data_IF_400871309630
#
_entry.id   IF_400871309630
#
_cell.length_a   1.000
_cell.length_b   1.000
_cell.length_c   1.000
_cell.angle_alpha   90.00
_cell.angle_beta   90.00
_cell.angle_gamma   90.00
#
_symmetry.space_group_name_H-M   'P 1'
#
loop_
_entity.id
_entity.type
_entity.pdbx_description
1 polymer ?
#
# COMPACT_ATOMS: atom_id res chain seq x y z
N UNK A 1 22.45 22.45 -15.65
CA UNK A 1 21.47 21.12 -15.64
C UNK A 1 21.35 20.48 -13.75
N UNK A 2 22.55 19.97 -13.38
CA UNK A 2 23.32 19.49 -11.86
C UNK A 2 22.64 20.84 -10.96
N UNK A 3 22.64 22.13 -11.29
CA UNK A 3 22.11 23.14 -9.94
C UNK A 3 20.80 23.41 -10.65
N UNK A 4 19.97 23.04 -11.49
CA UNK A 4 18.95 23.12 -11.87
C UNK A 4 17.98 21.64 -10.92
N UNK A 5 18.45 20.65 -11.32
CA UNK A 5 18.06 19.66 -10.73
C UNK A 5 17.88 19.53 -8.83
N UNK A 6 19.18 20.12 -8.18
CA UNK A 6 19.40 20.18 -7.09
C UNK A 6 18.57 21.12 -6.69
N UNK A 7 18.66 22.26 -7.18
CA UNK A 7 17.32 23.18 -6.81
C UNK A 7 16.17 22.82 -6.86
N UNK A 8 15.55 22.56 -8.06
CA UNK A 8 14.44 21.66 -8.03
C UNK A 8 13.88 20.66 -6.64
N UNK A 9 14.47 20.01 -6.41
CA UNK A 9 14.53 18.75 -5.14
C UNK A 9 14.31 19.51 -4.14
N UNK A 10 15.33 20.85 -4.24
CA UNK A 10 14.99 21.77 -2.66
C UNK A 10 14.04 22.43 -2.79
N UNK A 11 14.25 23.30 -3.98
CA UNK A 11 12.74 23.71 -3.25
C UNK A 11 11.13 22.63 -3.66
N UNK A 12 10.87 21.69 -4.11
CA UNK A 12 9.60 21.25 -3.94
C UNK A 12 10.21 19.61 -3.17
N UNK A 13 10.90 19.83 -2.03
CA UNK A 13 11.24 18.54 -0.89
C UNK A 13 9.82 18.35 -0.41
N UNK A 14 8.79 19.04 -0.20
CA UNK A 14 7.66 18.62 0.63
C UNK A 14 6.44 17.39 -0.60
N UNK A 15 7.07 17.70 -1.68
CA UNK A 15 6.29 16.51 -2.95
C UNK A 15 7.47 15.13 -2.69
N UNK A 16 8.72 15.46 -2.54
CA UNK A 16 9.44 14.46 -2.33
C UNK A 16 9.60 13.45 -0.97
N UNK A 17 9.32 14.36 -0.02
CA UNK A 17 9.00 13.44 1.01
C UNK A 17 8.14 12.41 1.01
N UNK A 18 7.45 12.67 0.55
CA UNK A 18 6.37 11.21 0.44
C UNK A 18 7.26 9.89 -0.16
N UNK A 19 7.77 10.10 -1.28
CA UNK A 19 8.27 8.86 -1.96
C UNK A 19 9.98 8.89 -1.02
N UNK A 20 10.31 9.49 -0.33
CA UNK A 20 11.29 9.54 0.58
C UNK A 20 10.78 8.50 1.67
N UNK A 21 9.88 8.93 2.86
CA UNK A 21 9.32 8.40 3.14
C UNK A 21 8.57 6.73 3.28
N UNK A 22 8.07 6.84 2.18
CA UNK A 22 7.82 5.23 1.39
C UNK A 22 9.14 4.40 1.01
N UNK A 23 9.77 5.20 0.61
CA UNK A 23 11.27 4.03 0.43
C UNK A 23 12.22 3.76 1.57
N UNK A 24 12.13 4.41 2.48
CA UNK A 24 12.54 4.49 3.99
C UNK A 24 11.67 3.30 4.72
N UNK A 25 10.53 3.53 4.58
CA UNK A 25 9.85 2.10 5.15
C UNK A 25 9.83 0.94 4.67
N UNK A 26 10.42 1.12 3.10
CA UNK A 26 10.25 0.04 2.28
C UNK A 26 11.88 -0.75 2.40
N UNK A 27 12.89 0.35 2.56
CA UNK A 27 14.23 -0.22 3.42
C UNK A 27 14.01 -0.63 4.61
N UNK A 28 13.28 0.00 6.10
CA UNK A 28 13.33 -0.81 6.75
C UNK A 28 12.97 -2.25 7.22
N UNK A 29 11.51 -2.54 6.44
CA UNK A 29 11.35 -3.88 6.15
C UNK A 29 12.34 -4.82 4.93
N UNK A 30 13.27 -4.38 4.36
CA UNK A 30 13.89 -5.39 3.59
C UNK A 30 15.63 -5.19 4.86
N UNK A 31 15.32 -4.81 5.30
CA UNK A 31 16.35 -4.30 6.67
C UNK A 31 15.94 -5.56 7.71
N UNK A 32 14.86 -5.62 8.12
CA UNK A 32 14.12 -6.82 8.77
C UNK A 32 14.45 -8.10 7.90
N UNK A 33 13.77 -8.38 6.84
CA UNK A 33 14.33 -9.34 6.38
C UNK A 33 15.74 -10.03 5.96
N UNK A 34 16.33 -9.33 5.67
CA UNK A 34 18.21 -9.25 5.50
C UNK A 34 18.62 -10.06 6.95
N UNK A 35 18.30 -9.17 7.93
CA UNK A 35 18.83 -9.24 9.19
C UNK A 35 18.20 -10.67 9.81
N UNK A 36 17.04 -11.26 9.16
CA UNK A 36 16.31 -12.56 9.33
C UNK A 36 16.94 -13.77 8.71
N UNK A 37 17.05 -13.07 7.91
CA UNK A 37 18.14 -14.11 6.54
C UNK A 37 19.20 -14.82 7.36
N UNK A 38 19.65 -13.42 7.17
CA UNK A 38 21.52 -13.17 8.10
C UNK A 38 21.07 -14.31 9.34
N UNK A 39 20.50 -14.25 10.21
CA UNK A 39 20.68 -14.58 11.65
C UNK A 39 19.87 -16.27 11.43
N UNK A 40 19.14 -16.83 10.34
CA UNK A 40 18.84 -17.88 9.81
C UNK A 40 20.38 -18.76 9.44
N UNK A 41 21.20 -18.41 8.40
CA UNK A 41 22.03 -18.35 7.89
C UNK A 41 23.63 -18.63 8.60
N UNK A 42 23.63 -17.38 9.32
CA UNK A 42 24.81 -17.93 10.60
C UNK A 42 24.82 -19.48 11.25
N UNK A 43 24.14 -19.74 11.92
CA UNK A 43 23.50 -21.05 12.49
C UNK A 43 22.56 -21.70 12.23
N UNK A 44 22.62 -22.36 10.83
CA UNK A 44 21.49 -23.72 10.55
C UNK A 44 21.11 -24.61 11.08
N UNK A 45 21.54 -25.11 12.51
CA UNK A 45 21.50 -26.20 13.04
C UNK A 45 20.84 -25.83 14.58
N UNK A 46 20.55 -24.43 14.62
CA UNK A 46 19.96 -24.21 16.15
C UNK A 46 18.50 -23.98 15.93
N UNK A 47 17.96 -24.47 16.97
CA UNK A 47 16.16 -24.61 16.89
C UNK A 47 15.20 -22.93 16.70
N UNK A 48 16.08 -22.10 16.76
CA UNK A 48 15.87 -20.57 16.52
C UNK A 48 15.97 -20.32 14.70
N UNK A 49 16.84 -21.39 14.04
CA UNK A 49 16.75 -20.68 12.51
C UNK A 49 15.59 -21.41 11.47
N UNK A 50 15.44 -22.33 12.23
CA UNK A 50 13.69 -22.15 11.34
C UNK A 50 12.66 -21.16 11.77
N UNK A 51 12.44 -20.20 12.86
CA UNK A 51 11.88 -19.33 13.06
C UNK A 51 12.56 -18.15 11.85
N UNK A 52 13.39 -17.80 12.45
CA UNK A 52 14.16 -16.86 11.33
C UNK A 52 13.76 -16.67 10.09
N UNK A 53 14.29 -18.23 9.59
CA UNK A 53 13.98 -18.63 7.86
C UNK A 53 12.13 -18.37 7.57
N UNK A 54 11.28 -18.53 8.11
CA UNK A 54 10.15 -18.46 8.22
C UNK A 54 9.76 -17.27 8.41
N UNK A 55 9.79 -16.50 9.12
CA UNK A 55 9.85 -14.99 9.87
C UNK A 55 10.33 -14.40 8.33
N UNK A 56 11.56 -14.43 7.85
CA UNK A 56 12.13 -13.68 6.84
C UNK A 56 11.45 -13.92 5.67
N UNK A 57 10.86 -14.97 5.10
CA UNK A 57 10.03 -15.46 4.07
C UNK A 57 8.41 -14.72 4.28
N UNK A 58 7.89 -14.51 5.13
CA UNK A 58 6.65 -14.09 5.86
C UNK A 58 6.87 -12.36 5.06
N UNK A 59 7.50 -11.90 5.85
CA UNK A 59 8.45 -10.26 5.71
C UNK A 59 8.45 -10.28 4.21
N UNK A 60 9.51 -10.86 3.52
CA UNK A 60 9.52 -10.23 2.37
C UNK A 60 8.10 -10.90 1.22
N UNK A 61 7.44 -11.81 1.55
CA UNK A 61 6.32 -12.13 0.81
C UNK A 61 5.20 -10.90 0.80
N UNK A 62 4.85 -10.97 2.47
CA UNK A 62 3.58 -10.10 3.18
C UNK A 62 3.85 -8.53 2.51
N UNK A 63 5.75 -7.65 2.76
CA UNK A 63 5.62 -6.59 2.35
C UNK A 63 6.14 -6.47 0.86
N UNK A 64 6.46 -7.37 -0.15
CA UNK A 64 7.05 -7.25 -1.39
C UNK A 64 5.71 -6.48 -2.07
N UNK A 65 4.34 -7.13 -2.10
CA UNK A 65 3.40 -6.40 -2.68
C UNK A 65 3.07 -5.72 -2.20
N UNK A 66 3.15 -5.13 -0.82
CA UNK A 66 2.44 -3.52 -0.54
C UNK A 66 3.70 -2.20 -1.32
N UNK A 67 4.93 -3.12 -0.52
CA UNK A 67 6.05 -2.32 -1.63
C UNK A 67 5.98 -1.92 -2.73
N UNK A 68 5.75 -2.62 -4.06
CA UNK A 68 5.32 -2.75 -5.43
C UNK A 68 3.81 -1.55 -5.43
N UNK A 69 2.92 -2.11 -4.91
CA UNK A 69 1.72 -1.06 -5.26
C UNK A 69 2.39 0.41 -4.47
N UNK A 70 2.49 0.43 -3.10
CA UNK A 70 2.75 1.74 -2.58
C UNK A 70 3.74 2.44 -3.18
N UNK A 71 4.90 2.10 -3.10
CA UNK A 71 6.69 2.58 -3.73
C UNK A 71 6.16 3.16 -5.28
N UNK A 72 5.72 2.65 -5.98
CA UNK A 72 5.01 2.70 -7.72
C UNK A 72 4.20 3.60 -7.53
N UNK A 73 3.07 3.36 -6.67
CA UNK A 73 2.18 5.04 -7.05
C UNK A 73 2.42 6.04 -6.02
N UNK A 74 3.42 6.20 -5.04
CA UNK A 74 3.37 7.34 -4.57
C UNK A 74 4.74 7.62 -5.25
N UNK A 75 5.38 7.31 -6.02
CA UNK A 75 6.52 8.04 -6.62
C UNK A 75 5.80 8.62 -8.44
N UNK A 76 4.65 7.60 -8.93
CA UNK A 76 4.02 8.28 -9.95
C UNK A 76 3.12 9.52 -9.14
N UNK A 77 2.29 9.48 -8.15
CA UNK A 77 1.83 10.52 -7.61
C UNK A 77 2.91 12.00 -7.21
N UNK A 78 4.32 11.87 -7.27
CA UNK A 78 5.27 13.01 -6.89
C UNK A 78 5.54 13.47 -8.30
N UNK A 79 5.90 12.46 -9.34
CA UNK A 79 5.68 13.15 -10.97
C UNK A 79 4.70 14.01 -11.43
N UNK A 80 3.80 13.61 -11.27
CA UNK A 80 2.22 13.89 -11.57
C UNK A 80 2.33 15.35 -10.37
N UNK A 81 2.62 15.45 -9.51
CA UNK A 81 2.08 16.41 -9.03
C UNK A 81 3.02 17.61 -9.27
N UNK A 82 4.51 17.40 -9.98
CA UNK A 82 5.52 18.44 -10.37
C UNK A 82 5.39 18.24 -11.69
N UNK A 83 4.64 18.32 -12.56
CA UNK A 83 4.04 18.31 -13.86
C UNK A 83 4.28 19.64 -14.81
N UNK A 84 3.10 20.79 -13.63
CA UNK A 84 3.71 22.14 -14.39
C UNK A 84 5.12 22.62 -13.73
N UNK A 85 5.34 22.60 -12.98
CA UNK A 85 7.13 22.77 -13.05
C UNK A 85 7.76 22.13 -14.08
N UNK A 86 7.68 21.06 -14.50
CA UNK A 86 8.50 20.48 -15.83
C UNK A 86 8.06 20.94 -16.97
N UNK A 87 6.56 21.46 -17.33
CA UNK A 87 6.33 21.71 -18.16
C UNK A 87 7.21 23.16 -18.63
N UNK A 88 7.13 24.50 -17.55
CA UNK A 88 7.67 25.17 -17.45
C UNK A 88 9.40 25.11 -17.53
N UNK A 89 10.07 24.35 -17.44
CA UNK A 89 11.37 23.71 -18.07
C UNK A 89 10.93 23.94 -19.44
N UNK A 90 10.30 23.41 -20.53
CA UNK A 90 10.07 23.14 -21.34
C UNK A 90 9.88 24.51 -22.47
N UNK A 91 9.02 25.69 -21.87
CA UNK A 91 8.83 26.83 -21.76
C UNK A 91 10.15 27.40 -22.15
N UNK A 92 11.28 27.16 -21.36
CA UNK A 92 12.32 28.07 -20.96
C UNK A 92 13.94 27.00 -22.09
N UNK A 93 12.81 26.22 -23.32
CA UNK A 93 13.20 25.74 -24.49
C UNK A 93 14.36 24.11 -23.82
N UNK A 94 14.21 23.75 -22.69
CA UNK A 94 14.86 22.32 -22.22
C UNK A 94 14.01 21.17 -22.90
N UNK A 95 15.07 20.17 -23.93
CA UNK A 95 13.98 19.38 -24.73
C UNK A 95 13.41 18.20 -23.72
N UNK A 96 12.37 17.75 -24.15
CA UNK A 96 11.43 16.78 -23.32
C UNK A 96 12.35 15.42 -22.95
N UNK A 97 13.09 15.04 -23.50
CA UNK A 97 14.10 14.01 -22.81
C UNK A 97 14.95 13.68 -21.93
N UNK A 98 15.61 15.27 -22.11
CA UNK A 98 16.33 15.87 -20.74
C UNK A 98 15.57 15.92 -19.69
N UNK A 99 14.24 16.03 -19.49
CA UNK A 99 13.69 16.89 -18.27
C UNK A 99 13.16 15.12 -18.27
N UNK A 100 12.63 14.21 -18.76
CA UNK A 100 12.19 12.85 -19.01
C UNK A 100 13.60 12.40 -17.89
N UNK A 101 14.28 12.31 -18.13
CA UNK A 101 15.68 11.49 -17.69
C UNK A 101 15.75 12.37 -16.20
N UNK A 102 16.08 13.54 -16.20
CA UNK A 102 16.18 14.49 -15.07
C UNK A 102 15.14 14.02 -14.21
N UNK A 103 13.72 13.70 -14.23
CA UNK A 103 13.03 13.19 -13.53
C UNK A 103 12.94 11.67 -13.07
N UNK A 104 13.46 10.78 -14.07
CA UNK A 104 13.67 9.12 -13.60
C UNK A 104 14.54 9.35 -12.77
N UNK A 105 15.87 9.80 -12.59
CA UNK A 105 17.07 10.17 -11.94
C UNK A 105 16.70 10.60 -10.51
N UNK A 106 15.96 11.58 -10.27
CA UNK A 106 15.69 12.27 -8.84
C UNK A 106 14.59 11.14 -8.49
N UNK A 107 13.75 10.71 -9.19
CA UNK A 107 12.72 9.67 -8.42
C UNK A 107 13.85 7.99 -7.84
N UNK A 108 14.84 7.64 -9.20
CA UNK A 108 15.79 6.78 -8.74
C UNK A 108 16.92 7.07 -7.22
N UNK A 109 17.22 8.82 -7.50
CA UNK A 109 18.21 8.90 -6.01
C UNK A 109 17.62 8.79 -5.19
N UNK A 110 16.20 9.70 -5.06
CA UNK A 110 14.82 9.49 -3.70
C UNK A 110 14.68 8.10 -3.58
N UNK A 111 14.61 7.34 -4.14
CA UNK A 111 14.43 5.83 -3.88
C UNK A 111 15.32 5.48 -3.29
N UNK A 112 16.34 5.02 -4.03
CA UNK A 112 17.75 4.44 -2.87
C UNK A 112 18.29 5.33 -2.01
N UNK A 113 17.76 6.84 -2.23
CA UNK A 113 19.04 7.15 -0.80
C UNK A 113 17.28 7.09 0.79
N UNK A 114 16.03 7.33 0.31
CA UNK A 114 15.01 6.84 1.04
C UNK A 114 15.38 5.13 1.97
N UNK A 115 15.70 4.33 0.90
CA UNK A 115 15.99 2.87 1.35
C UNK A 115 17.04 2.76 1.84
N UNK A 116 18.24 3.23 1.41
CA UNK A 116 19.60 3.59 2.38
C UNK A 116 19.15 4.06 3.99
N UNK A 117 18.34 5.17 4.27
CA UNK A 117 18.16 5.07 5.13
C UNK A 117 16.73 4.76 5.75
N UNK A 118 16.30 3.82 5.38
CA UNK A 118 15.67 2.64 5.92
C UNK A 118 16.46 1.61 6.52
N UNK A 119 17.36 0.89 5.71
CA UNK A 119 18.55 0.33 6.20
C UNK A 119 19.54 0.55 7.37
N UNK A 120 19.51 2.07 7.58
CA UNK A 120 20.33 2.43 8.39
C UNK A 120 19.38 2.30 9.83
N UNK A 121 17.97 3.04 9.74
CA UNK A 121 16.99 3.25 10.91
C UNK A 121 16.83 1.39 11.27
N UNK A 122 16.73 0.54 10.40
CA UNK A 122 16.63 -1.25 10.70
C UNK A 122 18.05 -1.24 11.75
N UNK A 123 18.96 -1.28 11.47
CA UNK A 123 20.29 -1.52 11.93
C UNK A 123 20.39 -0.51 13.41
N UNK A 124 20.02 0.39 13.73
CA UNK A 124 19.68 1.27 14.82
C UNK A 124 18.63 0.82 15.24
N UNK A 125 17.88 0.46 15.20
CA UNK A 125 16.85 0.27 16.17
C UNK A 125 16.33 -1.66 16.56
N UNK A 126 17.02 -2.47 15.30
CA UNK A 126 16.87 -3.98 15.49
C UNK A 126 16.77 -4.29 16.82
N UNK A 127 18.15 -4.24 17.48
CA UNK A 127 18.25 -5.11 18.87
C UNK A 127 17.21 -4.34 19.77
N UNK A 128 16.98 -3.07 19.52
CA UNK A 128 16.24 -2.67 20.75
C UNK A 128 14.54 -3.09 20.50
N UNK A 129 14.05 -3.03 19.08
CA UNK A 129 12.64 -3.64 18.64
C UNK A 129 12.46 -4.90 18.86
N UNK A 130 14.01 -6.02 18.71
CA UNK A 130 13.66 -7.20 18.64
C UNK A 130 13.50 -7.90 20.08
N UNK A 131 14.69 -6.92 20.79
CA UNK A 131 14.36 -7.55 22.30
C UNK A 131 12.85 -7.05 23.17
N UNK A 132 12.73 -5.96 22.65
CA UNK A 132 11.09 -5.56 23.08
C UNK A 132 10.04 -6.57 22.57
N UNK A 133 10.29 -7.09 21.23
CA UNK A 133 9.30 -8.04 21.19
C UNK A 133 8.59 -9.26 21.31
N UNK A 134 9.84 -9.65 21.92
CA UNK A 134 10.79 -11.40 22.52
C UNK A 134 10.95 -11.36 23.84
N UNK A 135 10.90 -10.44 24.81
CA UNK A 135 10.63 -9.99 26.05
C UNK A 135 9.89 -11.39 26.55
N UNK A 136 10.67 -11.95 27.30
CA UNK A 136 9.83 -12.99 27.99
C UNK A 136 10.00 -14.31 27.64
N UNK A 137 10.70 -14.70 26.27
CA UNK A 137 10.50 -16.21 25.75
C UNK A 137 12.02 -16.26 25.43
N UNK A 138 12.23 -17.06 26.30
CA UNK A 138 13.51 -18.51 26.93
C UNK A 138 13.85 -18.40 25.54
N UNK A 139 13.19 -19.31 24.46
CA UNK A 139 13.63 -19.71 23.19
C UNK A 139 14.61 -18.21 22.47
N UNK A 140 14.71 -17.09 22.60
CA UNK A 140 15.26 -15.94 22.37
C UNK A 140 16.20 -15.53 23.03
N UNK A 141 16.43 -16.00 24.40
CA UNK A 141 17.57 -15.11 25.57
C UNK A 141 19.00 -15.27 25.08
N UNK A 142 19.56 -14.67 25.13
CA UNK A 142 21.34 -14.17 24.53
C UNK A 142 21.18 -13.87 22.57
N UNK A 143 20.15 -14.78 21.78
CA UNK A 143 20.04 -14.37 20.60
C UNK A 143 20.41 -13.13 20.09
N UNK A 144 21.71 -12.75 19.26
CA UNK A 144 22.15 -11.45 18.49
C UNK A 144 21.13 -11.36 17.22
N UNK A 145 20.83 -10.40 16.53
CA UNK A 145 20.33 -10.02 15.08
C UNK A 145 21.84 -9.73 14.37
N UNK A 146 22.08 -10.58 13.44
CA UNK A 146 23.03 -10.24 12.32
C UNK A 146 22.64 -9.08 11.36
N UNK A 147 23.17 -7.64 11.28
CA UNK A 147 22.45 -6.64 10.51
C UNK A 147 22.80 -7.17 9.03
N UNK A 148 22.76 -8.70 8.41
CA UNK A 148 22.55 -9.15 6.65
C UNK A 148 22.99 -8.07 5.87
N UNK A 149 24.12 -7.15 5.75
CA UNK A 149 24.83 -6.28 4.85
C UNK A 149 24.78 -7.33 3.43
N UNK A 150 24.95 -8.71 3.65
CA UNK A 150 24.86 -9.05 2.14
C UNK A 150 23.74 -9.56 1.52
N UNK A 151 22.59 -8.97 1.63
CA UNK A 151 21.27 -8.72 1.50
C UNK A 151 20.86 -7.30 0.82
N UNK A 152 21.54 -6.40 1.32
CA UNK A 152 21.26 -5.23 1.02
C UNK A 152 21.22 -4.17 -0.60
N UNK A 153 22.28 -4.59 -1.35
CA UNK A 153 22.24 -4.69 -2.38
C UNK A 153 20.62 -4.96 -3.10
N UNK A 154 20.30 -6.00 -2.48
CA UNK A 154 19.43 -6.48 -3.33
C UNK A 154 17.79 -5.52 -3.10
N UNK A 155 17.93 -5.23 -1.60
CA UNK A 155 16.58 -4.39 -1.15
C UNK A 155 16.40 -2.94 -1.91
N UNK A 156 17.85 -2.61 -2.06
CA UNK A 156 18.43 -1.18 -3.31
C UNK A 156 18.04 -1.59 -4.43
N UNK A 157 18.34 -2.57 -4.97
CA UNK A 157 17.91 -2.88 -6.26
C UNK A 157 16.45 -2.73 -6.49
N UNK A 158 15.90 -3.87 -5.54
CA UNK A 158 14.15 -3.76 -5.90
C UNK A 158 13.25 -1.98 -5.78
N UNK A 159 14.47 -1.47 -4.78
CA UNK A 159 13.81 -0.05 -4.25
C UNK A 159 13.53 0.89 -5.63
N UNK A 160 15.03 0.93 -6.36
CA UNK A 160 15.52 1.24 -7.42
C UNK A 160 14.83 1.08 -8.82
N UNK A 161 14.43 -0.28 -8.82
CA UNK A 161 13.60 -0.33 -9.95
C UNK A 161 12.08 -0.04 -10.09
N UNK A 162 11.20 -0.36 -9.14
CA UNK A 162 10.18 -0.10 -8.21
C UNK A 162 9.93 1.03 -8.28
N UNK A 163 10.72 2.26 -7.99
CA UNK A 163 10.61 3.83 -7.61
C UNK A 163 10.86 4.08 -9.56
N UNK A 164 11.80 3.66 -10.29
CA UNK A 164 11.86 3.72 -11.60
C UNK A 164 10.23 2.85 -12.60
N UNK A 165 10.28 2.07 -12.75
CA UNK A 165 8.83 1.50 -12.96
C UNK A 165 7.53 2.53 -12.78
N UNK A 166 7.62 2.64 -11.45
CA UNK A 166 6.31 3.45 -11.11
C UNK A 166 6.31 5.00 -11.65
N UNK A 167 7.19 5.56 -11.40
CA UNK A 167 7.67 6.75 -12.05
C UNK A 167 8.19 7.13 -13.60
N UNK A 168 8.87 6.11 -14.54
CA UNK A 168 8.70 6.01 -15.80
C UNK A 168 7.45 6.70 -16.83
N UNK A 169 6.80 5.94 -16.59
CA UNK A 169 5.23 6.53 -17.26
C UNK A 169 5.30 7.85 -16.79
N UNK A 170 4.83 8.09 -15.89
CA UNK A 170 4.06 9.33 -15.40
C UNK A 170 5.22 10.43 -15.61
N UNK A 171 6.78 10.37 -15.99
CA UNK A 171 7.84 11.38 -16.50
C UNK A 171 7.86 11.16 -17.97
N UNK A 172 7.86 10.22 -18.47
CA UNK A 172 7.36 10.15 -20.29
C UNK A 172 5.96 11.35 -20.32
N UNK A 173 5.09 10.62 -19.84
CA UNK A 173 3.55 11.98 -19.79
C UNK A 173 3.88 13.08 -19.42
N UNK A 174 5.15 13.68 -18.39
CA UNK A 174 4.89 14.92 -17.83
C UNK A 174 6.26 15.43 -19.13
N UNK A 175 7.26 14.95 -19.75
CA UNK A 175 8.20 15.08 -20.65
C UNK A 175 7.50 15.60 -22.05
N UNK A 176 6.19 14.15 -22.67
CA UNK A 176 5.14 14.74 -23.49
C UNK A 176 4.18 15.82 -23.34
N UNK A 177 3.54 16.17 -22.73
CA UNK A 177 2.58 17.11 -22.36
C UNK A 177 2.93 18.36 -23.13
N UNK A 178 2.53 18.98 -23.82
CA UNK A 178 2.81 20.16 -24.39
C UNK A 178 2.67 21.48 -23.52
N UNK A 179 3.72 22.43 -22.93
CA UNK A 179 3.57 23.19 -22.21
C UNK A 179 2.10 24.23 -21.85
N UNK A 180 1.42 24.62 -22.98
CA UNK A 180 0.37 25.25 -23.24
C UNK A 180 -0.68 24.49 -22.46
N UNK A 181 -0.79 23.19 -22.54
CA UNK A 181 -1.99 22.88 -21.88
C UNK A 181 -1.75 22.45 -20.25
N UNK A 182 -0.24 22.09 -20.33
CA UNK A 182 0.13 21.77 -18.58
C UNK A 182 -0.11 23.31 -18.19
N UNK A 183 0.01 24.24 -18.15
CA UNK A 183 -0.37 25.83 -17.80
C UNK A 183 -1.68 26.18 -18.03
N UNK A 184 -2.40 25.68 -18.73
CA UNK A 184 -4.00 26.27 -18.52
C UNK A 184 -4.95 25.64 -17.57
N UNK A 185 -4.13 24.43 -16.61
CA UNK A 185 -5.25 23.78 -15.75
C UNK A 185 -5.90 22.89 -16.32
N UNK A 186 -5.71 22.84 -17.53
CA UNK A 186 -6.75 22.34 -18.94
C UNK A 186 -7.26 20.85 -18.24
N UNK A 187 -7.16 20.29 -17.20
CA UNK A 187 -7.53 18.79 -16.87
C UNK A 187 -8.47 18.06 -17.49
N UNK A 188 -7.47 17.39 -19.02
CA UNK A 188 -7.84 16.36 -19.98
C UNK A 188 -7.53 15.27 -18.85
N UNK A 189 -8.78 14.82 -18.24
CA UNK A 189 -8.88 13.49 -17.32
C UNK A 189 -8.15 12.58 -18.28
N UNK A 190 -7.02 12.09 -18.48
CA UNK A 190 -6.23 10.71 -18.59
C UNK A 190 -6.41 10.35 -17.36
N UNK A 191 -7.84 9.52 -17.16
CA UNK A 191 -8.60 9.82 -15.24
C UNK A 191 -7.51 8.39 -15.41
N UNK A 192 -7.62 7.56 -14.11
CA UNK A 192 -7.00 6.95 -13.67
C UNK A 192 -7.85 5.60 -14.10
N UNK A 193 -9.06 6.19 -14.24
CA UNK A 193 -10.48 5.64 -14.41
C UNK A 193 -11.02 5.19 -15.72
N UNK A 194 -10.54 5.05 -17.04
CA UNK A 194 -11.05 5.14 -18.63
C UNK A 194 -10.00 3.92 -18.93
N UNK A 195 -8.86 3.80 -18.87
CA UNK A 195 -8.09 2.57 -19.47
C UNK A 195 -7.27 1.66 -18.99
N UNK A 196 -7.67 0.18 -18.64
CA UNK A 196 -6.95 -0.61 -17.74
C UNK A 196 -5.58 -0.81 -18.64
N UNK A 197 -4.65 -0.20 -18.55
CA UNK A 197 -3.11 -0.36 -18.51
C UNK A 197 -3.34 -1.80 -18.99
N UNK A 198 -1.86 -2.16 -20.04
CA UNK A 198 -1.86 -3.47 -20.14
C UNK A 198 -0.89 -3.96 -19.31
N UNK A 199 0.08 -3.01 -18.52
CA UNK A 199 0.51 -3.86 -17.62
C UNK A 199 -0.54 -4.36 -16.32
N UNK A 200 -1.43 -3.63 -16.41
CA UNK A 200 -2.44 -3.99 -14.99
C UNK A 200 -2.68 -5.03 -15.77
N UNK A 201 -3.14 -5.19 -16.99
CA UNK A 201 -3.89 -6.42 -17.19
C UNK A 201 -2.48 -7.74 -16.91
N UNK A 202 -1.26 -7.23 -17.53
CA UNK A 202 0.04 -8.14 -17.04
C UNK A 202 -0.07 -8.62 -15.65
N UNK A 203 -0.27 -7.26 -14.79
CA UNK A 203 -0.46 -7.80 -13.45
C UNK A 203 -1.64 -8.61 -12.94
N UNK A 204 -2.63 -8.66 -12.89
CA UNK A 204 -4.06 -9.27 -13.15
C UNK A 204 -3.93 -10.78 -13.17
N UNK A 205 -3.15 -10.90 -14.52
CA UNK A 205 -2.65 -12.20 -15.07
C UNK A 205 -1.54 -13.44 -14.26
N UNK A 206 -0.73 -12.05 -14.21
CA UNK A 206 0.80 -12.80 -13.24
C UNK A 206 -0.25 -13.08 -11.55
N UNK A 207 -0.86 -11.92 -10.89
CA UNK A 207 -2.15 -12.95 -9.71
C UNK A 207 -2.25 -13.64 -9.58
N UNK A 208 -3.45 -14.04 -11.31
CA UNK A 208 -4.57 -15.12 -11.36
C UNK A 208 -3.62 -16.40 -11.65
N UNK A 209 -2.22 -16.24 -12.04
CA UNK A 209 -1.62 -17.48 -12.45
C UNK A 209 -1.03 -17.88 -10.78
N UNK A 210 -0.59 -17.03 -10.48
CA UNK A 210 -0.26 -17.42 -8.83
C UNK A 210 -1.17 -17.95 -7.76
N UNK A 211 -2.16 -17.23 -8.01
CA UNK A 211 -3.48 -17.76 -7.25
C UNK A 211 -4.01 -19.58 -8.01
N UNK A 212 -4.17 -19.56 -8.97
CA UNK A 212 -4.00 -21.20 -10.05
C UNK A 212 -2.54 -22.05 -9.31
N UNK A 213 -1.90 -21.81 -9.22
CA UNK A 213 -0.36 -22.08 -8.99
C UNK A 213 -0.81 -23.04 -7.79
N UNK A 214 -1.12 -22.12 -6.51
CA UNK A 214 -1.15 -22.01 -5.15
C UNK A 214 -2.07 -23.53 -5.01
N UNK A 215 -3.33 -23.68 -6.28
CA UNK A 215 -4.50 -24.34 -6.26
C UNK A 215 -4.08 -25.48 -6.74
N UNK A 216 -3.42 -25.83 -7.88
CA UNK A 216 -2.87 -26.67 -8.43
C UNK A 216 -1.80 -28.00 -7.59
N UNK A 217 -0.80 -27.06 -6.79
CA UNK A 217 -0.25 -28.17 -5.14
C UNK A 217 -1.23 -28.81 -4.52
N UNK A 218 -2.46 -28.67 -4.64
CA UNK A 218 -3.35 -29.45 -3.59
C UNK A 218 -4.37 -30.47 -4.22
N UNK A 219 -3.76 -31.34 -4.01
CA UNK A 219 -4.46 -32.82 -4.67
C UNK A 219 -5.40 -32.82 -3.18
N UNK A 220 -6.93 -32.82 -3.70
CA UNK A 220 -7.92 -33.02 -2.44
C UNK A 220 -7.85 -34.51 -1.79
N UNK A 221 -7.10 -35.91 -2.33
CA UNK A 221 -7.30 -36.66 -2.23
C UNK A 221 -5.91 -37.28 -1.83
N UNK A 222 -4.77 -36.35 -1.52
CA UNK A 222 -3.26 -36.65 -1.07
C UNK A 222 -3.09 -36.03 0.29
N UNK A 223 -4.44 -34.77 0.13
CA UNK A 223 -4.46 -33.57 1.07
C UNK A 223 -4.10 -34.15 2.90
N UNK A 224 -5.17 -34.84 2.94
CA UNK A 224 -5.25 -35.54 4.43
C UNK A 224 -4.06 -36.54 4.68
N UNK A 225 -3.10 -36.26 3.50
CA UNK A 225 -2.05 -37.92 3.99
C UNK A 225 -0.74 -36.78 3.97
N UNK A 226 -0.21 -36.00 3.26
CA UNK A 226 0.70 -35.10 2.95
C UNK A 226 -0.14 -32.96 3.64
N UNK A 227 -0.14 -33.03 4.65
CA UNK A 227 -0.95 -31.80 5.07
C UNK A 227 0.07 -30.29 4.62
N UNK A 228 1.46 -30.90 3.96
CA UNK A 228 2.72 -29.93 3.59
C UNK A 228 1.91 -29.16 2.26
N UNK A 229 1.26 -30.21 1.39
CA UNK A 229 0.71 -29.66 -0.32
C UNK A 229 -0.11 -28.52 0.37
N UNK A 230 -0.96 -28.93 1.17
CA UNK A 230 -2.07 -27.51 1.63
C UNK A 230 -1.17 -25.89 1.72
N UNK A 231 0.01 -25.84 2.81
CA UNK A 231 0.67 -24.80 2.80
C UNK A 231 0.57 -23.66 1.95
N UNK A 232 1.00 -24.18 0.76
CA UNK A 232 0.80 -23.27 -0.49
C UNK A 232 -0.64 -22.47 -0.55
N UNK A 233 -1.66 -22.55 -0.09
CA UNK A 233 -2.92 -21.98 0.17
C UNK A 233 -2.84 -21.00 0.88
N UNK A 234 -1.73 -20.97 2.00
CA UNK A 234 -1.44 -19.64 2.78
C UNK A 234 -1.05 -18.34 1.70
N UNK A 235 -0.64 -18.54 0.25
CA UNK A 235 -0.25 -17.41 -0.64
C UNK A 235 -1.73 -16.89 -1.21
N UNK A 236 -2.47 -17.27 -1.19
CA UNK A 236 -4.09 -17.08 -1.86
C UNK A 236 -4.02 -15.64 -1.33
N UNK A 237 -4.21 -14.89 0.32
CA UNK A 237 -3.97 -14.03 1.26
C UNK A 237 -3.63 -13.06 0.55
N UNK A 238 -2.80 -13.29 -0.70
CA UNK A 238 -1.33 -11.93 -1.08
C UNK A 238 -1.74 -11.76 -2.55
N UNK A 239 -2.32 -13.04 -3.12
CA UNK A 239 -2.43 -13.25 -4.42
C UNK A 239 -3.82 -12.53 -5.32
N UNK A 240 -4.92 -12.96 -4.09
CA UNK A 240 -6.28 -12.22 -4.32
C UNK A 240 -6.17 -10.50 -3.98
N UNK A 241 -5.51 -10.01 -3.12
CA UNK A 241 -5.22 -8.93 -2.99
C UNK A 241 -4.20 -8.17 -4.21
N UNK A 242 -3.90 -8.54 -4.54
CA UNK A 242 -2.83 -8.02 -5.58
C UNK A 242 -3.76 -8.21 -6.99
N UNK A 243 -4.56 -9.42 -7.18
CA UNK A 243 -5.51 -9.31 -8.55
C UNK A 243 -6.50 -7.87 -8.16
N UNK A 244 -7.30 -7.39 -7.15
CA UNK A 244 -7.98 -6.64 -6.97
C UNK A 244 -7.15 -5.34 -7.06
N UNK A 245 -6.02 -5.09 -6.88
CA UNK A 245 -5.56 -4.01 -6.97
C UNK A 245 -5.54 -3.56 -8.31
N UNK A 246 -4.80 -4.98 -8.90
CA UNK A 246 -4.52 -4.74 -10.68
C UNK A 246 -5.80 -4.27 -11.19
N UNK A 247 -6.81 -4.62 -10.81
CA UNK A 247 -8.30 -4.39 -11.46
C UNK A 247 -9.00 -2.55 -10.77
N UNK A 248 -8.36 -2.71 -9.38
CA UNK A 248 -8.98 -1.11 -9.00
C UNK A 248 -9.56 -0.37 -9.95
N UNK A 249 -8.78 0.39 -11.12
CA UNK A 249 -10.05 1.02 -11.76
C UNK A 249 -11.16 0.74 -12.34
N UNK A 250 -11.59 -0.53 -12.48
CA UNK A 250 -13.39 -0.88 -12.78
C UNK A 250 -13.78 -1.22 -11.69
N UNK A 251 -13.04 -1.70 -10.41
CA UNK A 251 -13.65 -2.72 -9.35
C UNK A 251 -13.82 -1.40 -8.47
N UNK A 252 -13.09 -0.49 -7.69
CA UNK A 252 -13.08 0.67 -6.61
C UNK A 252 -13.99 1.21 -7.03
N UNK A 253 -14.28 1.84 -8.07
CA UNK A 253 -15.60 2.96 -8.60
C UNK A 253 -16.93 2.02 -8.52
N UNK A 254 -17.24 0.50 -8.70
CA UNK A 254 -18.32 0.14 -8.79
C UNK A 254 -18.75 -0.04 -7.10
N UNK A 255 -17.63 -0.48 -6.70
CA UNK A 255 -17.34 -0.73 -5.01
C UNK A 255 -18.21 0.45 -4.41
N UNK A 256 -17.23 1.39 -4.38
CA UNK A 256 -17.54 2.65 -3.80
C UNK A 256 -19.23 3.11 -4.14
N UNK A 257 -19.55 2.94 -5.58
CA UNK A 257 -21.00 3.19 -5.74
C UNK A 257 -21.97 2.33 -4.92
N UNK A 258 -21.75 1.09 -4.77
CA UNK A 258 -22.70 0.21 -4.41
C UNK A 258 -22.22 0.19 -2.86
N UNK A 259 -21.37 0.29 -1.68
CA UNK A 259 -21.50 0.58 -0.70
C UNK A 259 -21.62 2.16 -0.29
N UNK A 260 -21.60 2.69 -1.21
CA UNK A 260 -22.34 4.71 -0.96
C UNK A 260 -23.83 4.90 -0.73
N UNK A 261 -24.38 3.77 -1.36
CA UNK A 261 -25.67 3.64 -2.06
C UNK A 261 -26.72 4.67 -1.16
N UNK A 262 -26.53 4.07 0.05
CA UNK A 262 -28.36 4.02 0.79
C UNK A 262 -28.50 5.10 1.67
N UNK A 263 -27.65 6.04 1.93
CA UNK A 263 -28.12 7.17 2.82
C UNK A 263 -28.16 8.42 1.39
N UNK A 264 -28.84 8.31 0.46
CA UNK A 264 -28.73 9.65 -0.53
C UNK A 264 -29.43 10.75 0.04
N UNK A 265 -30.19 11.25 1.00
CA UNK A 265 -30.65 12.07 0.92
C UNK A 265 -30.39 13.19 1.70
N UNK A 266 -28.92 12.81 2.22
CA UNK A 266 -28.33 14.17 3.42
C UNK A 266 -27.26 14.68 2.09
N UNK A 267 -27.45 16.37 1.77
CA UNK A 267 -26.53 16.67 0.96
C UNK A 267 -24.93 16.79 1.35
N UNK A 268 -24.43 16.72 2.31
CA UNK A 268 -23.15 16.73 2.88
C UNK A 268 -22.69 15.06 2.10
N UNK A 269 -23.71 13.86 2.59
CA UNK A 269 -23.39 12.56 1.91
C UNK A 269 -23.08 12.81 0.38
N UNK A 270 -24.03 13.82 -0.33
CA UNK A 270 -23.59 13.25 -1.65
C UNK A 270 -23.06 13.76 -1.93
N UNK A 271 -22.12 15.27 -1.62
CA UNK A 271 -21.26 16.01 -1.86
C UNK A 271 -20.00 15.35 -1.85
N UNK A 272 -20.14 14.78 -0.18
CA UNK A 272 -18.69 13.83 -0.08
C UNK A 272 -18.87 12.45 -1.08
N UNK A 273 -19.97 11.85 -1.56
CA UNK A 273 -19.83 10.60 -2.52
C UNK A 273 -18.93 11.59 -3.80
N UNK A 274 -19.85 12.81 -4.33
CA UNK A 274 -18.98 12.98 -5.84
C UNK A 274 -17.96 13.10 -5.29
N UNK A 275 -17.44 13.75 -4.60
CA UNK A 275 -15.74 14.16 -4.10
C UNK A 275 -15.07 13.07 -4.30
N UNK A 276 -15.77 12.31 -3.44
CA UNK A 276 -14.79 10.81 -3.26
C UNK A 276 -14.74 10.01 -4.98
N UNK A 277 -15.64 10.10 -5.61
CA UNK A 277 -15.53 9.37 -7.17
C UNK A 277 -14.73 10.41 -7.71
N UNK A 278 -14.98 11.51 -7.82
CA UNK A 278 -13.52 12.59 -8.26
C UNK A 278 -12.14 12.08 -8.19
N UNK A 279 -12.06 11.99 -6.66
CA UNK A 279 -10.43 11.58 -6.18
C UNK A 279 -10.36 10.22 -6.86
N UNK A 280 -11.26 9.49 -6.41
CA UNK A 280 -10.94 7.51 -7.35
C UNK A 280 -10.31 7.92 -8.43
N UNK A 281 -11.10 8.89 -9.78
CA UNK A 281 -10.97 8.89 -10.69
C UNK A 281 -9.66 9.68 -11.01
N UNK A 282 -9.18 10.47 -10.02
CA UNK A 282 -7.52 11.24 -10.17
C UNK A 282 -6.53 9.98 -9.64
N UNK A 283 -6.83 9.02 -8.41
CA UNK A 283 -5.77 8.58 -7.81
C UNK A 283 -6.67 7.69 -7.30
N UNK A 284 -6.12 6.48 -7.35
CA UNK A 284 -6.46 5.01 -6.53
C UNK A 284 -5.45 4.44 -5.89
N UNK A 285 -4.44 5.53 -5.33
CA UNK A 285 -3.18 5.02 -4.62
C UNK A 285 -3.47 5.32 -3.30
N UNK A 286 -4.44 5.62 -2.21
CA UNK A 286 -4.88 5.57 -1.10
C UNK A 286 -5.78 3.87 -0.80
N UNK A 287 -6.55 3.91 -1.81
CA UNK A 287 -7.22 2.92 -1.50
C UNK A 287 -6.50 1.14 -2.19
N UNK A 288 -6.08 1.35 -2.85
CA UNK A 288 -5.05 0.15 -3.27
C UNK A 288 -3.99 -0.24 -1.99
N UNK A 289 -3.32 0.47 -1.54
CA UNK A 289 -2.52 0.66 -0.13
C UNK A 289 -3.51 -0.05 1.22
N UNK A 290 -4.61 0.54 1.29
CA UNK A 290 -5.29 0.13 2.20
C UNK A 290 -5.90 -1.18 1.78
N UNK A 291 -6.10 -1.73 0.40
CA UNK A 291 -6.77 -2.96 0.12
C UNK A 291 -5.80 -4.10 0.42
N UNK A 292 -4.44 -3.82 -0.20
CA UNK A 292 -3.72 -4.59 0.33
C UNK A 292 -3.55 -4.89 1.88
N UNK A 293 -3.20 -3.96 2.63
CA UNK A 293 -2.85 -4.07 3.82
C UNK A 293 -4.13 -4.55 4.74
N UNK A 294 -5.21 -4.11 4.24
CA UNK A 294 -6.56 -5.35 5.22
C UNK A 294 -6.30 -6.17 4.39
N UNK A 295 -6.62 -6.70 3.38
CA UNK A 295 -6.79 -7.89 2.91
C UNK A 295 -6.17 -8.77 2.85
N UNK A 296 -4.31 -8.36 3.09
CA UNK A 296 -3.29 -9.61 3.28
C UNK A 296 -3.47 -9.77 4.65
N UNK A 297 -3.80 -8.91 5.60
CA UNK A 297 -3.77 -9.27 6.83
C UNK A 297 -4.78 -9.83 7.70
N UNK A 298 -6.49 -9.89 6.96
CA UNK A 298 -7.03 -10.49 7.20
C UNK A 298 -7.55 -11.65 6.46
N UNK A 299 -6.94 -11.64 5.30
CA UNK A 299 -6.65 -13.35 4.27
C UNK A 299 -6.26 -14.36 5.49
N UNK A 300 -4.92 -13.49 5.53
CA UNK A 300 -4.07 -14.96 6.67
C UNK A 300 -4.77 -15.23 7.16
N UNK A 301 -5.16 -14.03 8.60
CA UNK A 301 -5.84 -14.92 9.98
C UNK A 301 -7.55 -15.75 9.12
N UNK A 302 -7.80 -15.60 8.33
CA UNK A 302 -9.11 -16.23 7.87
C UNK A 302 -8.72 -17.78 6.97
N UNK A 303 -7.51 -17.82 6.41
CA UNK A 303 -6.92 -18.88 6.09
C UNK A 303 -6.44 -20.01 7.09
N UNK A 304 -5.98 -19.02 8.18
CA UNK A 304 -5.21 -19.64 9.41
C UNK A 304 -7.01 -20.69 9.69
N UNK A 305 -7.78 -19.84 10.12
CA UNK A 305 -8.78 -20.46 10.87
C UNK A 305 -9.38 -21.75 10.06
N UNK A 306 -9.46 -21.30 8.61
CA UNK A 306 -9.70 -22.25 7.12
C UNK A 306 -9.02 -23.48 7.49
N UNK A 307 -7.85 -23.33 7.74
CA UNK A 307 -6.72 -24.75 7.96
C UNK A 307 -6.81 -25.29 9.48
N UNK A 308 -7.04 -24.39 10.48
CA UNK A 308 -7.95 -25.02 11.31
C UNK A 308 -8.87 -26.25 11.65
N UNK A 309 -10.07 -25.35 10.37
CA UNK A 309 -11.49 -26.32 10.55
C UNK A 309 -10.75 -27.34 9.40
N UNK A 310 -10.43 -27.20 8.80
CA UNK A 310 -9.88 -28.21 7.98
C UNK A 310 -9.18 -29.62 8.67
N UNK A 311 -7.89 -29.00 9.19
CA UNK A 311 -7.44 -30.23 10.66
C UNK A 311 -8.29 -30.58 11.43
N UNK A 312 -9.67 -30.24 11.75
CA UNK A 312 -10.34 -30.67 12.75
C UNK A 312 -11.60 -31.41 11.77
N UNK A 313 -11.89 -31.38 10.65
CA UNK A 313 -12.67 -32.10 10.30
C UNK A 313 -12.44 -33.33 8.89
N UNK A 314 -10.39 -33.33 9.13
CA UNK A 314 -9.95 -35.00 8.80
C UNK A 314 -9.92 -35.72 10.17
N UNK A 315 -10.03 -34.54 11.75
CA UNK A 315 -9.05 -35.64 12.66
C UNK A 315 -7.42 -35.60 12.58
N UNK A 316 -6.71 -34.51 11.69
CA UNK A 316 -5.18 -34.88 11.59
C UNK A 316 -4.66 -34.38 12.74
N UNK A 317 -3.31 -35.22 13.60
CA UNK A 317 -3.01 -34.37 14.61
C UNK A 317 -1.94 -33.28 14.61
N UNK A 318 -2.40 -32.05 14.48
CA UNK A 318 -2.34 -30.82 14.11
C UNK A 318 -2.69 -29.82 14.76
N UNK A 319 -3.57 -30.33 15.62
CA UNK A 319 -4.56 -29.70 16.03
C UNK A 319 -4.43 -28.63 17.00
N UNK A 320 -3.95 -27.75 17.41
CA UNK A 320 -2.76 -26.61 18.22
C UNK A 320 -2.36 -25.97 17.57
N UNK A 321 -1.51 -25.70 16.57
CA UNK A 321 -0.89 -25.02 16.13
C UNK A 321 -1.45 -23.56 14.87
N UNK A 322 -2.04 -24.12 14.67
CA UNK A 322 -2.35 -22.59 13.71
C UNK A 322 -3.15 -21.06 14.63
N UNK A 323 -3.26 -21.25 16.07
CA UNK A 323 -2.83 -20.07 16.69
C UNK A 323 -1.70 -19.04 16.14
N UNK A 324 -1.55 -18.13 15.82
CA UNK A 324 -1.07 -17.06 15.40
C UNK A 324 -0.46 -16.49 17.12
N UNK A 325 0.77 -16.24 17.34
CA UNK A 325 0.55 -15.44 18.60
C UNK A 325 0.64 -13.88 18.09
N UNK A 326 -0.35 -13.25 18.44
CA UNK A 326 0.31 -11.75 18.64
C UNK A 326 1.44 -10.89 18.00
N UNK A 327 2.64 -11.33 18.98
CA UNK A 327 4.02 -11.08 18.53
C UNK A 327 4.51 -11.07 17.03
N UNK A 328 4.29 -12.77 16.62
CA UNK A 328 4.22 -12.98 15.48
C UNK A 328 3.59 -12.05 14.58
N UNK A 329 2.78 -12.15 14.58
CA UNK A 329 1.67 -11.26 13.80
C UNK A 329 2.08 -9.87 13.48
N UNK A 330 2.60 -9.34 14.62
CA UNK A 330 3.38 -7.82 14.48
C UNK A 330 4.32 -7.87 13.57
N UNK A 331 5.12 -9.23 13.70
CA UNK A 331 6.65 -9.20 12.89
C UNK A 331 6.06 -9.37 10.97
N UNK A 332 5.11 -10.75 11.13
CA UNK A 332 4.53 -10.63 9.76
C UNK A 332 4.24 -9.49 8.77
N UNK A 333 3.65 -9.08 9.82
CA UNK A 333 2.67 -8.19 9.25
C UNK A 333 2.97 -6.70 9.29
N UNK A 334 4.13 -6.09 9.61
CA UNK A 334 4.42 -5.26 9.85
C UNK A 334 5.04 -4.20 8.48
N UNK A 335 5.25 -4.91 7.62
CA UNK A 335 5.40 -4.36 6.44
C UNK A 335 4.12 -4.09 5.89
N UNK A 336 3.02 -4.78 5.33
CA UNK A 336 2.29 -4.05 4.61
C UNK A 336 1.57 -3.39 5.74
N UNK A 337 1.08 -3.43 6.83
CA UNK A 337 0.61 -2.36 7.80
C UNK A 337 1.74 -1.02 7.84
N UNK A 338 2.77 -0.81 7.77
CA UNK A 338 3.82 0.29 7.86
C UNK A 338 3.83 0.55 6.33
N UNK A 339 3.77 0.02 5.25
CA UNK A 339 3.85 0.77 3.69
C UNK A 339 2.67 1.13 3.66
N UNK A 340 1.66 0.71 3.99
CA UNK A 340 0.35 0.97 3.36
C UNK A 340 -0.71 2.57 4.75
N UNK A 341 0.26 2.46 5.88
CA UNK A 341 0.17 3.69 6.82
C UNK A 341 0.83 4.66 6.51
N UNK A 342 2.44 4.51 5.97
CA UNK A 342 3.05 5.63 5.46
C UNK A 342 3.04 5.91 3.74
N UNK A 343 2.57 5.00 3.14
CA UNK A 343 1.80 5.60 2.15
C UNK A 343 0.14 6.49 1.63
N UNK A 344 -0.51 6.12 2.86
CA UNK A 344 -1.56 6.67 2.56
C UNK A 344 -1.13 8.46 2.93
N UNK A 345 -0.35 8.32 3.90
CA UNK A 345 -0.10 9.56 4.79
C UNK A 345 0.64 10.47 3.26
N UNK A 346 1.77 9.74 2.95
CA UNK A 346 2.23 10.32 1.77
C UNK A 346 1.63 11.09 1.06
N UNK A 347 0.18 10.19 0.12
CA UNK A 347 -0.58 10.67 -0.63
C UNK A 347 -1.12 11.71 -0.24
N UNK A 348 -1.98 11.71 0.61
CA UNK A 348 -2.48 13.01 1.06
C UNK A 348 -1.78 13.67 1.12
N UNK A 349 -0.53 14.17 2.13
CA UNK A 349 0.33 15.20 1.50
C UNK A 349 0.31 15.78 0.08
N UNK A 350 1.09 14.48 -0.32
CA UNK A 350 0.77 15.39 -2.17
C UNK A 350 -1.00 15.80 -2.29
N UNK A 351 -1.91 15.51 -1.70
CA UNK A 351 -3.26 16.22 -2.29
C UNK A 351 -3.38 17.07 -1.44
N UNK A 352 -2.83 17.66 -0.18
CA UNK A 352 -3.18 18.95 0.54
C UNK A 352 -3.43 20.55 -0.36
N UNK A 353 -2.17 20.53 -1.08
CA UNK A 353 -2.67 21.89 -1.90
C UNK A 353 -4.23 21.39 -3.15
N UNK A 354 -4.85 20.87 -3.45
CA UNK A 354 -5.53 20.42 -4.06
C UNK A 354 -7.18 20.39 -3.28
N UNK A 355 -6.91 20.19 -2.01
CA UNK A 355 -7.74 19.98 -1.04
C UNK A 355 -8.01 21.37 -0.42
N UNK A 356 -6.44 21.97 0.25
CA UNK A 356 -6.81 24.16 0.12
C UNK A 356 -8.02 24.44 -0.71
N UNK A 357 -7.22 24.20 -2.30
CA UNK A 357 -8.03 25.02 -3.28
C UNK A 357 -9.47 24.44 -3.38
N UNK A 358 -10.26 23.09 -3.09
CA UNK A 358 -11.05 22.75 -3.12
C UNK A 358 -12.07 23.54 -1.73
N UNK A 359 -11.24 23.14 -0.55
CA UNK A 359 -12.23 23.30 0.50
C UNK A 359 -12.45 25.66 0.42
N UNK A 360 -11.42 26.32 -0.78
CA UNK A 360 -11.86 27.40 -0.45
C UNK A 360 -12.67 27.50 -1.44
N UNK A 361 -12.95 27.08 -2.35
CA UNK A 361 -14.04 26.86 -3.67
C UNK A 361 -15.19 26.37 -2.68
N UNK A 362 -15.42 25.84 -2.13
CA UNK A 362 -16.41 25.30 -1.30
C UNK A 362 -17.04 26.57 -0.45
N UNK A 363 -16.24 27.28 0.39
CA UNK A 363 -16.26 28.55 0.92
C UNK A 363 -17.03 29.78 0.27
N UNK A 364 -16.59 30.20 -1.07
CA UNK A 364 -16.60 31.22 -1.61
C UNK A 364 -18.25 31.00 -2.35
N UNK A 365 -18.17 29.64 -2.47
CA UNK A 365 -19.97 29.23 -3.01
C UNK A 365 -20.58 28.81 -1.27
N UNK A 366 -20.43 29.75 -0.71
CA UNK A 366 -21.56 29.76 1.08
C UNK A 366 -20.99 28.90 2.06
N UNK A 367 -20.69 27.76 2.27
CA UNK A 367 -20.00 26.54 2.87
C UNK A 367 -19.60 27.08 3.88
N UNK A 368 -20.18 26.86 5.08
CA UNK A 368 -19.78 27.24 6.55
C UNK A 368 -18.37 25.89 6.66
N UNK A 369 -17.61 26.82 7.40
CA UNK A 369 -16.23 25.74 7.68
C UNK A 369 -16.37 24.43 8.67
N UNK A 370 -17.34 24.55 8.76
CA UNK A 370 -18.27 22.89 9.91
C UNK A 370 -19.07 22.30 8.96
N UNK A 371 -19.09 22.67 7.69
CA UNK A 371 -20.01 21.83 6.27
C UNK A 371 -18.57 21.10 6.05
N UNK A 372 -17.99 22.29 5.43
CA UNK A 372 -16.33 21.37 4.94
C UNK A 372 -15.60 20.21 6.17
N UNK A 373 -15.24 20.56 7.16
CA UNK A 373 -15.23 19.56 7.94
C UNK A 373 -15.94 18.24 7.79
N UNK A 374 -17.35 18.09 7.78
CA UNK A 374 -18.27 17.13 8.08
C UNK A 374 -18.29 16.45 6.29
N UNK A 375 -18.27 17.16 5.02
CA UNK A 375 -17.53 16.92 4.51
C UNK A 375 -16.24 15.51 4.03
N UNK A 376 -15.37 16.38 4.46
CA UNK A 376 -14.02 15.71 4.57
C UNK A 376 -14.08 14.28 5.21
N UNK A 377 -14.41 14.13 6.81
CA UNK A 377 -14.39 12.75 7.26
C UNK A 377 -15.76 12.26 6.60
N UNK A 378 -16.69 12.79 5.61
CA UNK A 378 -17.62 11.64 5.53
C UNK A 378 -16.89 11.41 3.99
N UNK A 379 -16.20 12.13 2.97
CA UNK A 379 -14.94 11.99 2.36
C UNK A 379 -14.01 10.16 2.57
N UNK A 380 -13.19 10.46 4.01
CA UNK A 380 -12.41 9.85 4.22
C UNK A 380 -13.60 8.62 4.56
N UNK A 381 -14.45 8.77 5.17
CA UNK A 381 -15.14 7.26 5.52
C UNK A 381 -15.25 6.51 4.38
N UNK A 382 -16.22 6.87 2.84
CA UNK A 382 -15.82 6.42 2.03
C UNK A 382 -14.82 5.76 1.31
N UNK A 383 -13.51 6.58 1.28
CA UNK A 383 -12.58 5.66 0.88
C UNK A 383 -12.04 4.75 1.87
N UNK A 384 -12.20 4.70 2.82
CA UNK A 384 -11.79 3.67 3.67
C UNK A 384 -13.31 2.49 3.53
N UNK A 385 -14.01 2.93 3.52
CA UNK A 385 -15.74 1.88 3.28
C UNK A 385 -15.08 0.91 2.14
N UNK A 386 -15.07 1.89 0.92
CA UNK A 386 -14.66 1.29 -0.75
C UNK A 386 -13.27 0.22 -0.67
N UNK A 387 -12.42 0.85 -0.11
CA UNK A 387 -11.24 -0.33 0.68
C UNK A 387 -11.52 -1.35 1.33
N UNK A 388 -12.40 -1.19 2.31
CA UNK A 388 -12.61 -2.33 3.27
C UNK A 388 -13.25 -3.13 2.85
N UNK A 389 -14.55 -3.14 1.75
CA UNK A 389 -15.13 -3.77 0.80
C UNK A 389 -14.26 -4.38 0.00
N UNK A 390 -13.31 -3.74 -0.88
CA UNK A 390 -12.66 -4.35 -1.55
C UNK A 390 -11.33 -5.52 -1.06
N UNK A 391 -11.32 -5.21 0.28
CA UNK A 391 -10.67 -6.40 0.54
C UNK A 391 -11.18 -7.61 1.59
N UNK A 392 -12.18 -7.32 1.86
CA UNK A 392 -13.30 -8.32 2.22
C UNK A 392 -13.76 -9.01 1.21
N UNK A 393 -14.08 -8.65 -0.22
CA UNK A 393 -14.17 -9.02 -1.30
C UNK A 393 -13.03 -10.16 -1.63
N UNK A 394 -11.64 -9.49 -1.70
CA UNK A 394 -10.59 -10.32 -1.28
C UNK A 394 -10.38 -11.68 -0.45
N UNK A 395 -11.07 -11.36 0.94
CA UNK A 395 -10.84 -12.37 1.88
C UNK A 395 -11.46 -13.41 1.60
N UNK A 396 -12.81 -13.51 1.36
CA UNK A 396 -14.00 -13.79 0.90
C UNK A 396 -13.43 -15.41 -0.27
N UNK A 397 -13.22 -14.34 -1.64
CA UNK A 397 -12.72 -14.85 -2.63
C UNK A 397 -11.55 -16.21 -2.18
N UNK A 398 -10.52 -15.51 -1.75
CA UNK A 398 -9.20 -16.33 -1.18
C UNK A 398 -10.12 -17.61 -0.19
N UNK A 399 -10.78 -17.05 0.90
CA UNK A 399 -11.18 -18.66 1.40
C UNK A 399 -12.35 -19.13 0.75
N UNK A 400 -13.03 -19.31 -0.38
CA UNK A 400 -13.60 -19.38 -1.34
C UNK A 400 -13.15 -20.29 -2.19
N UNK A 401 -12.22 -20.11 -2.68
CA UNK A 401 -11.10 -21.02 -3.68
C UNK A 401 -10.29 -22.07 -2.48
N UNK A 402 -9.69 -21.38 -1.65
CA UNK A 402 -8.87 -22.47 -0.84
C UNK A 402 -9.59 -23.51 -0.29
N UNK A 403 -11.24 -23.57 0.26
CA UNK A 403 -12.29 -24.39 0.55
C UNK A 403 -12.48 -25.61 -0.50
N UNK A 404 -12.30 -24.71 -1.78
CA UNK A 404 -12.80 -25.93 -2.69
C UNK A 404 -11.37 -26.63 -3.22
N UNK A 405 -10.51 -25.63 -3.25
CA UNK A 405 -9.12 -26.41 -3.15
C UNK A 405 -8.96 -27.68 -2.28
N UNK A 406 -9.68 -27.99 -1.18
CA UNK A 406 -9.75 -28.81 0.43
C UNK A 406 -10.54 -29.30 0.24
N UNK A 407 -11.90 -29.54 -0.82
CA UNK A 407 -13.04 -30.12 -0.73
C UNK A 407 -14.06 -29.75 0.35
N UNK A 408 -13.71 -28.68 0.84
CA UNK A 408 -14.60 -27.88 2.09
C UNK A 408 -15.68 -27.23 1.29
N UNK A 409 -17.03 -27.58 2.42
CA UNK A 409 -18.10 -26.50 1.85
C UNK A 409 -18.24 -24.97 1.76
N UNK A 410 -19.06 -24.45 1.00
CA UNK A 410 -18.98 -23.03 1.32
C UNK A 410 -19.24 -21.85 2.19
N UNK A 411 -20.00 -23.12 3.17
CA UNK A 411 -20.17 -22.73 4.31
C UNK A 411 -19.26 -22.51 5.50
N UNK A 412 -18.11 -23.43 5.30
CA UNK A 412 -16.95 -23.41 6.28
C UNK A 412 -15.83 -22.10 5.20
N UNK A 413 -15.83 -21.99 4.63
CA UNK A 413 -15.26 -20.77 4.28
C UNK A 413 -15.92 -19.52 4.11
N UNK A 414 -16.95 -19.54 4.65
CA UNK A 414 -17.58 -18.01 5.06
C UNK A 414 -17.52 -18.19 6.77
N UNK A 415 -17.51 -19.61 7.38
CA UNK A 415 -17.71 -19.18 8.56
C UNK A 415 -15.76 -19.11 9.44
N UNK A 416 -14.65 -18.91 8.39
CA UNK A 416 -13.88 -18.56 8.76
C UNK A 416 -13.21 -17.64 8.45
N UNK A 417 -14.12 -16.33 7.68
CA UNK A 417 -13.68 -15.42 7.70
C UNK A 417 -13.72 -14.44 9.17
N UNK A 418 -12.22 -14.02 8.78
CA UNK A 418 -11.90 -13.00 10.10
C UNK A 418 -11.52 -11.50 9.91
N UNK A 419 -12.07 -11.10 10.89
CA UNK A 419 -12.86 -9.67 10.14
C UNK A 419 -12.45 -8.64 11.17
N UNK A 420 -11.74 -8.78 12.08
CA UNK A 420 -11.14 -8.29 13.33
C UNK A 420 -9.98 -7.25 12.67
N UNK A 421 -8.75 -8.02 12.34
CA UNK A 421 -7.60 -7.37 11.80
C UNK A 421 -7.58 -6.38 10.58
N UNK A 422 -8.90 -6.36 9.83
CA UNK A 422 -9.15 -5.31 8.90
C UNK A 422 -9.50 -4.72 9.87
N UNK A 423 -10.80 -4.44 10.22
CA UNK A 423 -11.20 -3.67 10.98
C UNK A 423 -10.56 -2.60 11.52
N UNK A 424 -9.35 -3.04 12.44
CA UNK A 424 -8.11 -2.41 13.15
C UNK A 424 -7.58 -1.26 12.21
N UNK A 425 -6.78 -2.36 10.97
CA UNK A 425 -6.10 -1.46 10.29
C UNK A 425 -7.39 -0.70 9.72
N UNK A 426 -8.55 -0.62 9.31
CA UNK A 426 -9.27 0.21 8.86
C UNK A 426 -9.92 1.55 9.51
N UNK A 427 -9.60 1.58 10.86
CA UNK A 427 -9.87 2.70 11.96
C UNK A 427 -8.56 3.46 11.84
N UNK A 428 -7.42 2.66 12.05
CA UNK A 428 -5.97 3.94 11.84
C UNK A 428 -5.96 4.05 10.68
N UNK A 429 -6.54 3.58 9.28
CA UNK A 429 -6.76 4.32 8.09
C UNK A 429 -7.57 5.33 8.05
N UNK A 430 -8.76 5.43 8.89
CA UNK A 430 -9.57 6.32 8.85
C UNK A 430 -9.28 7.44 9.41
N UNK A 431 -8.35 7.51 10.89
CA UNK A 431 -8.21 8.74 11.77
C UNK A 431 -6.79 9.03 10.76
N UNK A 432 -5.77 8.44 10.11
CA UNK A 432 -4.91 8.93 9.29
C UNK A 432 -5.38 10.25 8.37
N UNK A 433 -6.94 9.84 7.36
CA UNK A 433 -7.56 10.08 6.45
C UNK A 433 -8.01 11.71 6.74
N UNK A 434 -8.99 11.61 8.25
CA UNK A 434 -9.87 12.34 8.90
C UNK A 434 -8.43 13.35 8.94
N UNK A 435 -7.60 12.86 10.12
CA UNK A 435 -6.34 13.65 10.29
C UNK A 435 -5.52 14.92 9.63
N UNK A 436 -5.61 14.06 8.48
CA UNK A 436 -4.43 14.70 7.13
C UNK A 436 -6.17 15.76 6.02
N UNK A 437 -7.12 15.09 6.02
CA UNK A 437 -8.31 15.97 5.41
C UNK A 437 -8.51 16.97 6.25
N UNK A 438 -8.37 17.28 7.45
CA UNK A 438 -8.73 18.25 8.42
C UNK A 438 -7.88 19.16 8.44
N UNK A 439 -6.68 18.94 8.08
CA UNK A 439 -5.63 19.94 7.93
C UNK A 439 -5.33 21.18 6.81
N UNK A 440 -6.44 21.13 6.36
CA UNK A 440 -6.03 21.71 4.71
C UNK A 440 -7.26 23.34 5.82
N UNK A 441 -8.17 22.95 6.02
CA UNK A 441 -9.47 23.23 7.16
C UNK A 441 -8.77 24.29 8.17
N UNK A 442 -8.26 23.72 8.54
CA UNK A 442 -7.55 24.31 10.59
C UNK A 442 -6.62 25.07 9.78
N UNK A 443 -6.14 24.98 8.86
CA UNK A 443 -4.89 26.15 8.01
C UNK A 443 -5.44 27.71 7.59
N UNK A 444 -6.84 27.17 7.13
CA UNK A 444 -7.27 28.39 6.47
C UNK A 444 -8.30 29.12 7.46
N UNK A 445 -8.72 28.13 8.92
CA UNK A 445 -9.72 28.98 9.77
C UNK A 445 -8.49 30.06 10.42
N UNK A 446 -7.31 29.89 10.83
CA UNK A 446 -6.25 30.59 11.04
C UNK A 446 -5.45 31.71 10.40
N UNK A 447 -5.88 31.72 8.85
CA UNK A 447 -5.35 32.47 7.77
C UNK A 447 -6.64 33.08 7.09
N UNK A 448 -6.95 34.17 8.00
CA UNK A 448 -8.66 35.17 7.31
C UNK A 448 -8.37 34.86 5.83
N UNK A 449 -9.59 35.12 5.64
CA UNK A 449 -10.08 34.29 4.41
C UNK A 449 -9.77 35.60 2.73
N UNK A 450 -8.99 36.46 3.24
CA UNK A 450 -8.33 37.91 2.27
C UNK A 450 -7.37 37.63 0.90
N UNK A 451 -6.31 36.52 1.35
CA UNK A 451 -5.12 36.07 0.35
C UNK A 451 -5.62 35.90 -0.76
N UNK A 452 -5.93 34.97 -1.64
CA UNK A 452 -6.15 34.71 -2.61
C UNK A 452 -6.51 35.49 -3.75
N UNK A 453 -7.07 36.55 -3.60
CA UNK A 453 -7.16 37.44 -4.83
C UNK A 453 -6.29 38.22 -5.37
N UNK A 454 -5.31 38.32 -4.53
CA UNK A 454 -3.82 39.15 -5.25
C UNK A 454 -2.24 38.01 -5.40
N UNK A 455 -2.50 36.60 -5.69
CA UNK A 455 -1.68 36.07 -6.21
C UNK A 455 -2.03 35.11 -6.95
#
# INVERSE_FOLDING_TARGET
MIRLLVGDVREHWHVWFGVLAVATAFGYMGGWFASFSATAAADPMVSTSFFFRSAAQAILMFSAIAGCVVLSSTARGSVVSLRRTYALWQVINIPPVVVGFAVIVQIALVGVFGSCLGLALCWASSSTVFSALFMDIDLFEGVRLLPGFSLCPAVLGVSLFLSVLGGARAARAAACTPPVMALRDEWSVEGASERMMPLRWLAALAACAAAAWCVSTVDPVLAPVDFGQSTWLVFLPIAIPALITALAPVLLPRILRAATCPLSRWTAWLLARRSAQHALTQSLSIETSLVVAMGVVAGFYSMMSLMERYATAYDLPIGSGFGLDPRLACVMFAGPVILAAVGSCANVVLALRVRERDASLLEVLGATPRQVCVVSVLEAFMHVVAAGSAALLAVVLSNMIAAHALGLGAGSAMLSVRFAPAVLIAVAGFVVLVVAGLMPVLRMIRTAPVRFLNE
#
